data_IF_750803313013
#
_entry.id   IF_750803313013
#
_cell.length_a   1.000
_cell.length_b   1.000
_cell.length_c   1.000
_cell.angle_alpha   90.00
_cell.angle_beta   90.00
_cell.angle_gamma   90.00
#
_symmetry.space_group_name_H-M   'P 1'
#
loop_
_entity.id
_entity.type
_entity.pdbx_description
1 polymer ?
#
# COMPACT_ATOMS: atom_id res chain seq x y z
N UNK A 1 1.69 55.96 -13.55
CA UNK A 1 2.26 54.71 -14.00
C UNK A 1 1.41 53.61 -13.55
N UNK A 2 0.53 52.75 -14.14
CA UNK A 2 0.00 51.68 -13.45
C UNK A 2 0.78 50.36 -13.84
N UNK A 3 1.21 49.83 -12.74
CA UNK A 3 2.35 48.95 -12.91
C UNK A 3 1.32 47.53 -12.89
N UNK A 4 1.08 47.51 -14.07
CA UNK A 4 0.41 45.90 -14.30
C UNK A 4 1.43 44.77 -13.49
N UNK A 5 1.68 44.61 -12.31
CA UNK A 5 1.72 43.61 -11.31
C UNK A 5 1.58 42.00 -11.78
N UNK A 6 2.21 41.43 -13.13
CA UNK A 6 2.43 40.27 -12.94
C UNK A 6 1.16 38.85 -12.64
N UNK A 7 0.09 38.78 -12.93
CA UNK A 7 -0.71 38.29 -12.80
C UNK A 7 -0.18 37.12 -13.89
N UNK A 8 0.13 37.36 -14.73
CA UNK A 8 0.35 36.37 -15.68
C UNK A 8 0.99 35.30 -15.58
N UNK A 9 1.75 35.56 -14.44
CA UNK A 9 3.19 34.17 -14.40
C UNK A 9 2.46 33.30 -12.69
N UNK A 10 1.72 34.06 -12.59
CA UNK A 10 1.24 32.54 -11.73
C UNK A 10 -0.14 32.14 -12.01
N UNK A 11 -1.05 32.64 -13.09
CA UNK A 11 -2.13 31.84 -13.59
C UNK A 11 -1.41 30.79 -14.50
N UNK A 12 -0.10 30.79 -15.52
CA UNK A 12 0.33 30.05 -16.06
C UNK A 12 0.81 28.68 -15.28
N UNK A 13 1.67 29.33 -14.28
CA UNK A 13 2.40 28.25 -13.37
C UNK A 13 1.04 27.37 -12.43
N UNK A 14 -0.16 27.75 -12.54
CA UNK A 14 -1.37 27.31 -11.93
C UNK A 14 -2.24 26.39 -12.90
N UNK A 15 -2.17 26.88 -14.73
CA UNK A 15 -2.87 26.07 -15.66
C UNK A 15 -0.99 24.66 -15.90
N UNK A 16 -0.39 24.81 -15.41
CA UNK A 16 0.52 24.05 -15.56
C UNK A 16 0.78 22.76 -14.36
N UNK A 17 0.43 23.49 -13.52
CA UNK A 17 0.09 22.86 -12.25
C UNK A 17 -1.15 21.19 -12.40
N UNK A 18 -2.19 22.10 -13.10
CA UNK A 18 -3.51 21.67 -13.33
C UNK A 18 -3.10 20.87 -14.08
N UNK A 19 -2.63 20.98 -15.04
CA UNK A 19 -2.46 19.91 -16.45
C UNK A 19 -1.50 19.09 -16.16
N UNK A 20 -0.69 19.19 -14.81
CA UNK A 20 0.23 17.79 -14.59
C UNK A 20 -0.63 16.70 -13.74
N UNK A 21 -1.26 17.64 -13.06
CA UNK A 21 -2.46 16.86 -11.92
C UNK A 21 -3.18 16.20 -12.72
N UNK A 22 -3.81 16.53 -14.04
CA UNK A 22 -4.65 16.21 -14.77
C UNK A 22 -3.87 14.95 -15.73
N UNK A 23 -2.64 15.30 -16.04
CA UNK A 23 -1.82 14.09 -16.80
C UNK A 23 -1.44 12.79 -15.58
N UNK A 24 -1.32 13.37 -14.38
CA UNK A 24 -0.93 12.37 -12.99
C UNK A 24 -2.59 11.25 -13.13
N UNK A 25 -3.88 12.01 -12.60
CA UNK A 25 -4.90 11.34 -12.38
C UNK A 25 -5.66 10.59 -13.82
N UNK A 26 -4.83 11.09 -15.34
CA UNK A 26 -5.61 10.24 -16.47
C UNK A 26 -4.24 9.03 -16.37
N UNK A 27 -2.71 9.39 -15.74
CA UNK A 27 -1.63 8.54 -16.16
C UNK A 27 -1.90 6.99 -14.87
N UNK A 28 -2.41 7.40 -13.54
CA UNK A 28 -3.28 6.68 -12.79
C UNK A 28 -4.53 5.70 -12.95
N UNK A 29 -5.66 6.94 -14.17
CA UNK A 29 -6.68 5.99 -14.28
C UNK A 29 -6.19 4.77 -15.85
N UNK A 30 -5.02 5.55 -15.99
CA UNK A 30 -4.59 4.18 -17.49
C UNK A 30 -3.84 3.11 -16.73
N UNK A 31 -3.05 3.48 -15.75
CA UNK A 31 -2.82 2.76 -15.08
C UNK A 31 -3.63 1.67 -14.61
N UNK A 32 -4.69 2.26 -13.56
CA UNK A 32 -5.98 1.81 -13.11
C UNK A 32 -6.75 0.83 -13.81
N UNK A 33 -6.69 0.99 -15.28
CA UNK A 33 -7.60 0.07 -16.16
C UNK A 33 -6.71 -0.97 -16.65
N UNK A 34 -5.17 -0.65 -16.59
CA UNK A 34 -4.50 -1.75 -17.67
C UNK A 34 -3.80 -2.44 -15.81
N UNK A 35 -3.54 -1.86 -15.05
CA UNK A 35 -3.68 -2.63 -13.24
C UNK A 35 -4.78 -3.33 -13.61
N UNK A 36 -6.28 -2.91 -14.22
CA UNK A 36 -7.36 -4.00 -13.90
C UNK A 36 -7.50 -5.30 -14.72
N UNK A 37 -6.36 -4.74 -16.23
CA UNK A 37 -6.30 -6.23 -16.69
C UNK A 37 -5.32 -7.02 -16.18
N UNK A 38 -4.71 -6.59 -15.51
CA UNK A 38 -3.37 -7.28 -14.95
C UNK A 38 -3.59 -7.59 -13.48
N UNK A 39 -4.37 -6.81 -12.76
CA UNK A 39 -5.20 -7.23 -11.83
C UNK A 39 -6.56 -8.58 -11.85
N UNK A 40 -7.12 -8.66 -13.03
CA UNK A 40 -7.86 -9.73 -13.39
C UNK A 40 -7.19 -11.08 -13.53
N UNK A 41 -5.86 -10.84 -13.37
CA UNK A 41 -4.72 -11.82 -12.98
C UNK A 41 -4.44 -11.81 -11.70
N UNK A 42 -4.22 -10.57 -11.09
CA UNK A 42 -3.79 -10.57 -9.69
C UNK A 42 -5.27 -11.01 -8.78
N UNK A 43 -5.85 -10.98 -9.36
CA UNK A 43 -7.10 -10.80 -7.86
C UNK A 43 -7.27 -12.15 -8.13
N UNK A 44 -6.90 -13.15 -8.59
CA UNK A 44 -6.63 -14.41 -8.18
C UNK A 44 -5.69 -14.54 -6.55
N UNK A 45 -6.55 -14.30 -5.47
CA UNK A 45 -6.05 -14.65 -4.05
C UNK A 45 -4.59 -15.12 -5.17
N UNK A 46 -2.85 -14.88 -4.56
CA UNK A 46 -1.78 -15.16 -4.97
C UNK A 46 -2.27 -16.92 -4.94
N UNK A 47 -2.06 -17.45 -6.50
CA UNK A 47 -2.51 -19.17 -6.30
C UNK A 47 -2.08 -19.90 -5.22
N UNK A 48 -0.91 -19.44 -4.65
CA UNK A 48 -0.12 -20.20 -3.28
C UNK A 48 -1.36 -19.82 -2.20
N UNK A 49 -1.68 -18.59 -1.73
CA UNK A 49 -2.45 -18.16 -0.56
C UNK A 49 -3.78 -19.22 -0.81
N UNK A 50 -4.58 -18.94 -2.09
CA UNK A 50 -5.51 -20.02 -2.15
C UNK A 50 -5.21 -21.28 -2.00
N UNK A 51 -4.42 -21.98 -2.34
CA UNK A 51 -4.07 -23.81 -2.48
C UNK A 51 -3.24 -23.64 -0.52
N UNK A 52 -3.06 -22.36 -0.07
CA UNK A 52 -2.55 -22.72 1.68
C UNK A 52 -4.08 -22.24 2.39
N UNK A 53 -4.95 -21.44 2.02
CA UNK A 53 -6.44 -21.73 2.59
C UNK A 53 -6.83 -22.92 2.49
N UNK A 54 -6.93 -23.58 1.22
CA UNK A 54 -7.70 -24.90 0.89
C UNK A 54 -7.00 -25.79 1.90
N UNK A 55 -5.62 -25.86 1.69
CA UNK A 55 -5.05 -26.80 2.35
C UNK A 55 -5.07 -27.09 4.16
N UNK A 56 -4.93 -25.75 4.87
CA UNK A 56 -5.51 -25.38 5.60
C UNK A 56 -7.02 -25.74 5.71
N UNK A 57 -7.79 -25.73 5.03
CA UNK A 57 -9.59 -25.65 5.21
C UNK A 57 -9.77 -27.16 5.80
N UNK A 58 -8.68 -28.12 4.06
CA UNK A 58 -8.64 -29.69 4.26
C UNK A 58 -8.43 -30.08 6.01
N UNK A 59 -7.49 -29.98 6.34
CA UNK A 59 -7.05 -29.88 7.54
C UNK A 59 -7.78 -29.96 8.66
N UNK A 60 -8.70 -28.93 9.21
CA UNK A 60 -9.87 -28.63 9.61
C UNK A 60 -11.11 -29.49 9.26
N UNK A 61 -11.28 -29.87 8.59
CA UNK A 61 -12.04 -30.52 7.80
C UNK A 61 -11.65 -32.31 8.51
N UNK A 62 -11.08 -32.79 8.54
CA UNK A 62 -9.81 -33.72 9.08
C UNK A 62 -10.42 -34.34 10.44
N UNK A 63 -9.51 -32.87 11.09
CA UNK A 63 -10.10 -32.80 12.45
C UNK A 63 -11.18 -32.91 12.90
N UNK A 64 -12.11 -32.72 11.97
CA UNK A 64 -13.30 -32.44 12.44
C UNK A 64 -14.29 -33.31 12.20
N UNK A 65 -13.69 -34.60 11.19
CA UNK A 65 -14.45 -35.55 10.80
C UNK A 65 -13.68 -36.36 11.85
N UNK A 66 -12.76 -36.64 12.57
CA UNK A 66 -12.17 -37.64 13.28
C UNK A 66 -13.24 -37.41 14.87
N UNK A 67 -13.30 -36.02 15.23
CA UNK A 67 -13.97 -36.10 16.48
C UNK A 67 -15.80 -36.58 15.93
N UNK A 68 -16.28 -36.65 14.50
CA UNK A 68 -17.52 -37.50 14.36
C UNK A 68 -17.08 -38.75 14.47
N UNK A 69 -16.23 -39.43 14.10
CA UNK A 69 -15.96 -40.57 14.22
C UNK A 69 -16.05 -41.06 15.61
N UNK A 70 -15.75 -39.99 16.27
CA UNK A 70 -15.54 -40.55 18.22
C UNK A 70 -16.78 -40.32 18.48
N UNK A 71 -17.85 -39.47 17.90
CA UNK A 71 -18.84 -39.58 18.72
C UNK A 71 -19.81 -40.56 17.57
N UNK A 72 -19.63 -40.91 16.68
CA UNK A 72 -20.35 -42.46 16.31
C UNK A 72 -19.81 -43.32 17.30
N UNK A 73 -19.25 -43.76 17.58
CA UNK A 73 -18.12 -44.99 18.49
C UNK A 73 -19.42 -44.68 19.75
N UNK A 74 -19.47 -43.58 20.03
CA UNK A 74 -20.31 -43.47 21.23
C UNK A 74 -22.02 -44.03 21.26
N UNK A 75 -22.12 -44.22 20.10
CA UNK A 75 -23.66 -44.18 19.73
C UNK A 75 -24.27 -45.29 18.55
N UNK A 76 -23.58 -46.10 17.74
CA UNK A 76 -23.70 -47.53 17.34
C UNK A 76 -22.63 -47.50 16.13
N UNK A 77 -22.81 -48.81 15.52
CA UNK A 77 -21.80 -49.57 14.62
C UNK A 77 -20.49 -49.27 14.20
N UNK A 78 -19.96 -49.94 14.90
CA UNK A 78 -18.45 -49.80 14.88
C UNK A 78 -17.53 -49.60 13.09
N UNK A 79 -18.43 -50.86 12.22
CA UNK A 79 -18.16 -51.15 10.64
C UNK A 79 -18.29 -49.41 10.10
N UNK A 80 -19.24 -48.58 10.24
CA UNK A 80 -19.57 -47.67 9.50
C UNK A 80 -18.04 -46.55 10.12
N UNK A 81 -17.63 -46.31 11.60
CA UNK A 81 -16.80 -45.49 11.58
C UNK A 81 -15.36 -46.02 11.73
N UNK A 82 -14.92 -47.31 11.01
CA UNK A 82 -13.71 -47.79 10.19
C UNK A 82 -13.70 -47.40 8.74
N UNK A 83 -14.71 -47.14 7.91
CA UNK A 83 -14.77 -46.84 6.89
C UNK A 83 -14.64 -45.48 6.76
N UNK A 84 -15.42 -44.74 7.59
CA UNK A 84 -14.90 -43.56 7.71
C UNK A 84 -13.27 -42.68 8.24
N UNK A 85 -12.93 -43.62 9.17
CA UNK A 85 -11.69 -43.65 9.70
C UNK A 85 -10.53 -43.55 8.43
N UNK A 86 -10.82 -44.53 7.89
CA UNK A 86 -10.26 -45.21 6.81
C UNK A 86 -9.54 -44.03 5.50
N UNK A 87 -10.77 -43.40 5.24
CA UNK A 87 -11.47 -42.44 4.13
C UNK A 87 -10.73 -41.16 4.72
N UNK A 88 -10.71 -40.80 5.87
CA UNK A 88 -10.14 -38.78 6.57
C UNK A 88 -7.92 -39.68 7.13
N UNK A 89 -7.98 -41.11 7.01
CA UNK A 89 -6.22 -41.12 7.42
C UNK A 89 -5.42 -41.09 6.10
N UNK A 90 -6.29 -41.59 4.69
CA UNK A 90 -5.62 -41.21 3.59
C UNK A 90 -5.47 -39.74 3.30
N UNK A 91 -6.54 -38.63 3.58
CA UNK A 91 -6.79 -37.14 3.53
C UNK A 91 -5.70 -36.90 4.08
N UNK A 92 -5.10 -37.74 5.32
CA UNK A 92 -4.43 -36.56 6.68
C UNK A 92 -2.78 -37.18 6.10
N UNK A 93 -2.92 -38.10 5.06
CA UNK A 93 -1.02 -38.59 4.66
C UNK A 93 -1.12 -37.30 3.18
N UNK A 94 -1.87 -37.29 2.31
CA UNK A 94 -2.10 -36.53 1.16
C UNK A 94 -1.97 -35.05 1.95
N UNK A 95 -2.35 -34.41 2.60
CA UNK A 95 -2.07 -33.27 3.33
C UNK A 95 -0.48 -33.27 3.85
N UNK A 96 -0.25 -33.97 4.33
CA UNK A 96 1.20 -34.45 4.93
C UNK A 96 2.16 -34.29 3.90
N UNK A 97 1.80 -35.23 2.75
CA UNK A 97 2.49 -35.15 0.93
C UNK A 97 2.58 -33.64 0.49
N UNK A 98 1.24 -32.91 0.68
CA UNK A 98 1.16 -31.89 -0.06
C UNK A 98 1.85 -30.73 0.91
N UNK A 99 2.54 -30.71 2.19
CA UNK A 99 2.88 -29.44 2.99
C UNK A 99 4.41 -29.95 2.82
N UNK A 100 4.67 -31.06 2.34
CA UNK A 100 6.09 -31.05 2.74
C UNK A 100 6.94 -30.94 0.69
N UNK A 101 5.54 -30.69 0.11
CA UNK A 101 5.93 -30.24 -1.30
C UNK A 101 5.90 -29.13 -1.52
N UNK A 102 5.17 -28.30 -0.74
CA UNK A 102 4.30 -26.99 -1.54
C UNK A 102 5.15 -25.61 -1.48
N UNK A 103 5.78 -25.39 -2.58
CA UNK A 103 7.28 -24.56 -2.56
C UNK A 103 6.78 -23.41 -1.90
N UNK A 104 5.52 -22.82 -1.90
CA UNK A 104 5.33 -21.73 -0.82
C UNK A 104 5.67 -21.88 0.76
N UNK A 105 5.53 -23.28 0.90
CA UNK A 105 6.14 -23.41 2.77
C UNK A 105 7.47 -23.76 2.15
N UNK A 106 7.84 -23.88 1.50
CA UNK A 106 9.75 -24.02 1.45
C UNK A 106 9.85 -22.55 1.57
N UNK A 107 9.71 -21.73 1.07
CA UNK A 107 10.09 -20.05 1.28
C UNK A 107 9.55 -19.69 2.47
N UNK A 108 8.63 -20.36 3.49
CA UNK A 108 8.19 -19.83 4.47
C UNK A 108 8.52 -21.12 5.81
N UNK A 109 9.69 -21.36 6.07
CA UNK A 109 10.49 -22.33 7.03
C UNK A 109 9.16 -22.08 8.41
N UNK A 110 9.28 -21.14 8.99
CA UNK A 110 8.21 -20.96 10.11
C UNK A 110 7.15 -21.55 9.88
N UNK A 111 6.08 -20.89 9.08
CA UNK A 111 5.14 -20.96 9.02
C UNK A 111 4.61 -22.42 8.59
N UNK A 112 5.94 -23.46 7.68
CA UNK A 112 6.05 -24.95 7.43
C UNK A 112 6.40 -25.38 8.99
N UNK A 113 7.04 -25.15 9.81
CA UNK A 113 6.79 -25.89 10.80
C UNK A 113 6.02 -25.44 11.93
N UNK A 114 5.43 -24.12 12.05
CA UNK A 114 4.09 -24.20 12.58
C UNK A 114 2.95 -25.52 12.06
N UNK A 115 3.26 -25.29 10.65
CA UNK A 115 2.07 -26.63 10.07
C UNK A 115 2.07 -27.99 10.50
N UNK A 116 3.65 -28.24 10.43
CA UNK A 116 4.10 -29.70 10.44
C UNK A 116 3.81 -29.85 12.29
N UNK A 117 3.82 -29.09 13.46
CA UNK A 117 3.29 -29.35 14.62
C UNK A 117 2.18 -29.65 14.79
N UNK A 118 1.64 -28.61 14.25
CA UNK A 118 0.02 -28.69 14.48
C UNK A 118 -0.47 -30.08 13.68
N UNK A 119 -0.14 -30.14 12.49
CA UNK A 119 -0.01 -31.81 12.05
C UNK A 119 0.06 -32.44 12.92
N UNK A 120 1.84 -32.87 12.85
CA UNK A 120 1.88 -34.17 14.12
C UNK A 120 0.94 -34.12 15.34
N UNK A 121 0.58 -33.21 15.90
CA UNK A 121 -0.47 -33.29 17.09
C UNK A 121 -2.01 -34.01 16.68
N UNK A 122 -1.87 -33.66 15.35
CA UNK A 122 -3.50 -34.36 14.89
C UNK A 122 -3.34 -35.38 14.62
N UNK A 123 -2.16 -35.93 13.88
CA UNK A 123 -1.82 -37.26 13.58
C UNK A 123 -1.70 -38.14 15.17
N UNK A 124 -1.62 -37.77 16.21
CA UNK A 124 -1.74 -38.62 17.21
C UNK A 124 -3.10 -38.50 18.21
N UNK A 125 -3.93 -37.68 17.52
CA UNK A 125 -5.42 -37.55 17.91
C UNK A 125 -5.46 -38.80 16.67
N UNK A 126 -6.02 -38.83 15.57
CA UNK A 126 -6.12 -39.72 14.54
C UNK A 126 -5.66 -41.59 15.24
N UNK A 127 -4.52 -41.56 15.75
CA UNK A 127 -3.70 -42.84 16.15
C UNK A 127 -4.72 -43.50 17.15
N UNK A 128 -5.03 -41.94 18.25
CA UNK A 128 -6.01 -42.95 19.36
C UNK A 128 -7.35 -43.27 18.99
N UNK A 129 -8.13 -42.65 18.11
CA UNK A 129 -9.04 -42.97 16.89
C UNK A 129 -9.00 -44.52 17.01
N UNK A 130 -7.84 -44.56 16.32
CA UNK A 130 -7.37 -46.13 15.60
C UNK A 130 -7.57 -46.87 16.96
N UNK A 131 -6.64 -46.75 18.25
CA UNK A 131 -6.66 -47.95 19.18
C UNK A 131 -8.37 -48.01 19.38
N UNK A 132 -9.24 -46.98 19.82
CA UNK A 132 -9.88 -47.23 19.87
C UNK A 132 -11.10 -48.05 19.27
N UNK A 133 -10.99 -47.64 18.09
CA UNK A 133 -11.68 -48.37 16.92
C UNK A 133 -11.13 -50.00 16.99
N UNK A 134 -9.97 -50.34 16.94
CA UNK A 134 -8.98 -51.83 17.07
C UNK A 134 -9.33 -52.49 18.52
N UNK A 135 -9.96 -51.88 19.68
CA UNK A 135 -10.03 -51.93 21.23
C UNK A 135 -11.37 -52.85 21.39
N UNK A 136 -10.75 -53.90 22.12
CA UNK A 136 -12.18 -54.64 22.18
C UNK A 136 -12.90 -54.30 23.54
N UNK A 137 -12.67 -53.14 24.13
CA UNK A 137 -12.92 -52.47 25.47
C UNK A 137 -14.26 -51.38 25.41
N UNK A 138 -15.20 -51.28 26.32
CA UNK A 138 -16.05 -50.13 26.08
C UNK A 138 -15.00 -48.76 26.23
N UNK A 139 -15.84 -47.55 24.96
CA UNK A 139 -14.94 -46.66 25.00
C UNK A 139 -14.98 -46.15 26.52
N UNK A 140 -13.61 -45.39 26.63
CA UNK A 140 -13.22 -45.09 27.96
C UNK A 140 -12.67 -42.99 27.32
N UNK A 141 -13.69 -42.24 27.90
CA UNK A 141 -13.21 -40.72 27.33
C UNK A 141 -11.75 -40.10 27.61
N UNK A 142 -10.90 -40.21 27.07
CA UNK A 142 -9.37 -39.77 26.89
C UNK A 142 -8.50 -39.73 26.08
N UNK A 143 -9.29 -38.02 24.72
CA UNK A 143 -8.35 -37.63 23.98
C UNK A 143 -9.17 -36.24 23.80
N UNK A 144 -8.06 -35.18 23.62
CA UNK A 144 -8.72 -33.51 23.40
C UNK A 144 -9.46 -33.25 22.52
N UNK A 145 -10.57 -32.50 23.33
CA UNK A 145 -10.73 -31.20 22.66
C UNK A 145 -10.53 -30.81 21.18
N UNK A 146 -10.90 -30.76 19.89
CA UNK A 146 -10.50 -30.48 18.89
C UNK A 146 -10.76 -28.81 18.68
N UNK A 147 -11.26 -27.87 20.03
CA UNK A 147 -11.55 -26.24 20.07
C UNK A 147 -9.75 -26.36 19.82
N UNK A 148 -9.03 -26.92 20.15
CA UNK A 148 -7.17 -26.62 20.15
C UNK A 148 -6.85 -26.38 19.28
N UNK A 149 -7.43 -27.26 18.36
CA UNK A 149 -6.57 -27.63 16.75
C UNK A 149 -7.32 -26.68 15.95
N UNK A 150 -8.45 -26.15 16.01
CA UNK A 150 -9.31 -24.78 15.46
C UNK A 150 -8.95 -23.54 15.44
N UNK A 151 -8.42 -23.38 16.56
CA UNK A 151 -7.64 -21.98 16.80
C UNK A 151 -6.42 -22.44 16.28
N UNK A 152 -5.73 -23.28 16.23
CA UNK A 152 -4.43 -23.19 15.70
C UNK A 152 -4.06 -23.32 14.42
N UNK A 153 -5.19 -23.97 13.64
CA UNK A 153 -5.49 -23.65 12.04
C UNK A 153 -5.73 -22.55 12.10
N UNK A 154 -6.82 -21.69 12.67
CA UNK A 154 -7.09 -20.65 12.37
C UNK A 154 -6.05 -19.40 12.24
N UNK A 155 -5.10 -19.66 13.30
CA UNK A 155 -4.02 -18.89 13.35
C UNK A 155 -3.04 -18.75 12.21
N UNK A 156 -2.66 -20.02 11.77
CA UNK A 156 -1.93 -20.00 10.75
C UNK A 156 -2.59 -19.26 10.13
N UNK A 157 -3.79 -19.31 9.23
CA UNK A 157 -4.34 -18.64 8.07
C UNK A 157 -4.54 -16.71 8.66
N UNK A 158 -3.83 -16.74 9.90
CA UNK A 158 -3.57 -14.99 9.95
C UNK A 158 -1.85 -14.83 10.55
N UNK A 159 -1.07 -15.78 9.90
CA UNK A 159 0.15 -15.93 9.65
C UNK A 159 0.37 -14.17 8.88
N UNK A 160 1.87 -14.00 10.00
CA UNK A 160 2.40 -12.70 9.14
C UNK A 160 2.75 -12.53 7.85
N UNK A 161 3.36 -13.92 7.74
CA UNK A 161 3.82 -14.25 6.24
C UNK A 161 2.64 -14.13 5.42
N UNK A 162 1.17 -14.08 5.72
CA UNK A 162 0.49 -14.22 4.22
C UNK A 162 -0.47 -13.04 4.46
N UNK A 163 0.02 -11.72 5.94
CA UNK A 163 -0.90 -10.48 6.12
C UNK A 163 0.31 -9.48 5.98
N UNK A 164 1.56 -9.85 5.66
CA UNK A 164 2.38 -8.58 5.63
C UNK A 164 2.34 -7.94 3.79
N UNK A 165 2.12 -6.41 3.64
CA UNK A 165 2.38 -5.96 2.20
C UNK A 165 3.16 -6.11 1.56
N UNK A 166 3.46 -7.16 1.14
CA UNK A 166 4.85 -7.19 0.68
C UNK A 166 5.52 -6.68 -0.70
N UNK A 167 6.17 -5.43 -0.51
CA UNK A 167 6.31 -4.97 -1.60
C UNK A 167 7.13 -6.01 -3.04
N UNK A 168 7.72 -7.42 -2.70
CA UNK A 168 7.93 -8.16 -3.74
C UNK A 168 6.59 -9.10 -4.41
N UNK A 169 5.55 -8.70 -3.97
CA UNK A 169 4.46 -9.25 -4.62
C UNK A 169 3.90 -8.33 -5.83
N UNK A 170 4.40 -7.44 -6.13
CA UNK A 170 4.08 -6.51 -6.89
C UNK A 170 5.43 -6.81 -8.65
N UNK A 171 4.67 -6.69 -9.15
CA UNK A 171 5.24 -6.88 -10.47
C UNK A 171 6.39 -5.40 -10.70
N UNK A 172 7.79 -5.89 -11.58
CA UNK A 172 8.38 -5.06 -11.47
C UNK A 172 8.08 -3.51 -12.18
N UNK A 173 6.45 -3.75 -12.87
CA UNK A 173 6.38 -2.39 -13.46
C UNK A 173 5.36 -1.38 -12.92
N UNK A 174 5.04 -2.01 -11.81
CA UNK A 174 4.16 -1.56 -10.56
C UNK A 174 4.83 -0.78 -9.72
N UNK A 175 5.88 -1.55 -9.41
CA UNK A 175 6.91 -1.02 -8.21
C UNK A 175 7.70 0.58 -9.12
N UNK A 176 8.26 0.26 -10.31
CA UNK A 176 8.50 1.23 -11.23
C UNK A 176 7.74 2.68 -11.67
N UNK A 177 6.13 1.91 -11.49
CA UNK A 177 5.30 2.91 -11.78
C UNK A 177 5.31 3.43 -10.46
N UNK A 178 5.14 3.47 -9.51
CA UNK A 178 4.72 3.92 -7.83
C UNK A 178 6.49 5.04 -7.77
N UNK A 179 7.33 4.08 -8.19
CA UNK A 179 8.48 4.79 -7.72
C UNK A 179 8.12 6.09 -8.56
N UNK A 180 7.58 5.89 -10.03
CA UNK A 180 7.57 7.45 -10.95
C UNK A 180 6.74 8.01 -10.09
N UNK A 181 5.30 7.52 -9.74
CA UNK A 181 4.83 8.86 -9.15
C UNK A 181 5.18 9.46 -7.61
N UNK A 182 6.19 8.73 -6.63
CA UNK A 182 6.62 9.65 -5.73
C UNK A 182 7.80 9.88 -6.32
N UNK A 183 8.58 10.10 -7.53
CA UNK A 183 9.73 11.13 -7.95
C UNK A 183 8.89 12.02 -8.66
N UNK A 184 8.18 12.13 -9.03
CA UNK A 184 7.53 13.52 -9.55
C UNK A 184 6.84 13.55 -8.78
N UNK A 185 6.08 13.46 -7.71
CA UNK A 185 5.59 14.17 -6.52
C UNK A 185 6.86 15.21 -5.68
N UNK A 186 7.59 14.40 -5.80
CA UNK A 186 8.97 15.29 -4.95
C UNK A 186 9.43 16.58 -5.62
N UNK A 187 9.84 16.23 -7.45
CA UNK A 187 9.70 17.38 -8.21
C UNK A 187 8.89 18.24 -8.28
N UNK A 188 7.85 18.10 -8.08
CA UNK A 188 6.73 18.98 -8.05
C UNK A 188 6.80 19.78 -6.99
N UNK A 189 6.83 19.13 -5.65
CA UNK A 189 6.81 19.82 -4.24
C UNK A 189 8.23 21.06 -4.48
N UNK A 190 9.35 20.76 -4.94
CA UNK A 190 10.87 21.57 -5.12
C UNK A 190 10.28 22.77 -5.96
N UNK A 191 9.93 22.23 -7.22
CA UNK A 191 9.59 23.62 -8.09
C UNK A 191 8.46 24.45 -7.70
N UNK A 192 7.58 23.90 -6.75
CA UNK A 192 6.48 25.36 -5.79
C UNK A 192 7.01 25.62 -5.04
N UNK A 193 8.07 25.19 -4.00
CA UNK A 193 8.79 25.63 -3.41
C UNK A 193 9.70 26.94 -3.93
N UNK A 194 10.90 26.49 -4.90
CA UNK A 194 11.97 27.52 -5.77
C UNK A 194 10.76 28.73 -6.18
N UNK A 195 9.57 28.19 -6.91
CA UNK A 195 8.88 29.38 -7.51
C UNK A 195 8.58 30.18 -6.09
N UNK A 196 8.11 29.76 -5.22
CA UNK A 196 7.68 30.61 -4.04
C UNK A 196 9.00 31.37 -3.13
N UNK A 197 10.14 31.25 -3.11
CA UNK A 197 11.26 31.44 -2.74
C UNK A 197 11.37 32.55 -3.76
N UNK A 198 11.59 32.14 -5.05
CA UNK A 198 11.79 33.57 -5.80
C UNK A 198 10.86 34.32 -6.12
N UNK A 199 9.64 34.36 -5.83
CA UNK A 199 8.65 35.31 -5.71
C UNK A 199 9.00 36.27 -4.49
N UNK A 200 9.22 35.79 -3.26
CA UNK A 200 9.63 37.01 -2.35
C UNK A 200 10.75 37.51 -2.25
N UNK A 201 11.84 36.87 -3.18
CA UNK A 201 12.87 37.73 -3.29
C UNK A 201 12.80 38.98 -4.29
N UNK A 202 11.86 38.65 -5.69
CA UNK A 202 11.31 39.80 -6.33
C UNK A 202 10.53 40.76 -5.49
N UNK A 203 9.39 40.49 -4.45
CA UNK A 203 8.56 41.65 -3.96
C UNK A 203 9.52 42.41 -2.82
N UNK A 204 10.55 41.50 -2.12
CA UNK A 204 11.40 42.35 -1.59
C UNK A 204 12.08 43.29 -2.19
N UNK A 205 12.78 43.17 -3.58
CA UNK A 205 13.63 43.90 -4.41
C UNK A 205 12.68 44.84 -5.02
N UNK A 206 11.27 44.47 -4.87
CA UNK A 206 10.60 45.83 -5.54
C UNK A 206 10.10 46.49 -4.98
N UNK A 207 9.80 46.19 -3.48
CA UNK A 207 9.66 47.44 -2.13
C UNK A 207 10.96 47.94 -2.00
N UNK A 208 11.91 47.43 -1.47
CA UNK A 208 13.47 48.09 -1.47
C UNK A 208 13.48 49.26 -2.95
N UNK A 209 13.35 48.81 -3.99
CA UNK A 209 13.53 49.76 -5.19
C UNK A 209 12.46 50.91 -5.22
N UNK A 210 10.97 50.33 -5.03
CA UNK A 210 9.95 51.49 -4.80
C UNK A 210 10.29 52.77 -3.91
N UNK A 211 10.97 52.27 -2.31
CA UNK A 211 11.38 52.88 -1.56
C UNK A 211 12.62 54.08 -1.64
N UNK A 212 13.54 53.31 -2.52
CA UNK A 212 14.60 54.14 -2.87
C UNK A 212 14.24 55.21 -3.98
N UNK A 213 12.90 54.77 -4.60
CA UNK A 213 12.77 56.33 -5.58
C UNK A 213 11.84 57.05 -5.26
N UNK A 214 11.00 56.67 -3.99
CA UNK A 214 10.29 58.13 -3.06
C UNK A 214 10.85 58.57 -2.79
N UNK A 215 12.48 57.89 -1.52
CA UNK A 215 13.72 59.31 -1.37
C UNK A 215 13.81 60.15 -2.27
N UNK A 216 14.49 59.51 -3.86
CA UNK A 216 14.69 59.99 -4.85
C UNK A 216 13.63 61.10 -4.93
N UNK A 217 12.50 61.20 -5.50
CA UNK A 217 11.18 61.76 -5.82
C UNK A 217 11.25 62.86 -4.76
N UNK A 218 11.04 62.46 -3.57
CA UNK A 218 11.19 63.66 -2.47
C UNK A 218 12.16 64.20 -2.24
N UNK A 219 13.42 63.88 -2.55
CA UNK A 219 14.98 64.59 -2.61
C UNK A 219 14.54 65.98 -3.92
N UNK A 220 14.16 65.36 -5.02
CA UNK A 220 14.38 66.29 -6.42
C UNK A 220 12.95 67.35 -5.64
N UNK A 221 11.94 66.72 -5.70
CA UNK A 221 11.05 67.65 -5.10
C UNK A 221 11.30 69.39 -4.29
N UNK A 222 12.07 68.80 -3.01
CA UNK A 222 12.44 70.03 -2.28
C UNK A 222 13.54 70.73 -2.50
N UNK A 223 14.22 70.11 -4.27
CA UNK A 223 15.32 71.11 -4.48
C UNK A 223 15.09 72.31 -5.17
N UNK A 224 15.59 73.90 -4.45
CA UNK A 224 15.23 74.94 -5.14
C UNK A 224 15.43 75.53 -6.92
N UNK A 225 16.68 73.92 -7.32
CA UNK A 225 16.68 74.52 -9.06
C UNK A 225 15.24 73.33 -9.62
N UNK A 226 15.31 74.02 -10.61
CA UNK A 226 14.53 73.01 -11.83
C UNK A 226 15.25 71.72 -12.19
N UNK A 227 14.60 70.88 -11.83
CA UNK A 227 15.27 69.35 -12.41
C UNK A 227 13.80 68.53 -13.15
N UNK A 228 14.46 68.49 -14.08
CA UNK A 228 13.81 67.38 -15.16
C UNK A 228 14.81 66.22 -15.74
N UNK A 229 13.81 64.72 -15.34
CA UNK A 229 14.15 63.34 -15.75
C UNK A 229 13.79 63.32 -17.10
N UNK A 230 14.57 62.58 -17.78
CA UNK A 230 13.95 62.11 -19.16
C UNK A 230 14.98 60.43 -19.36
N UNK A 231 13.93 60.07 -20.43
CA UNK A 231 13.97 58.46 -20.61
C UNK A 231 15.17 58.57 -21.13
N UNK A 232 15.42 57.33 -21.62
CA UNK A 232 17.32 57.05 -22.77
C UNK A 232 16.56 57.93 -24.22
N UNK A 233 15.32 57.98 -24.26
CA UNK A 233 15.16 58.55 -25.50
C UNK A 233 14.08 59.86 -25.49
N UNK A 234 14.99 60.27 -24.60
CA UNK A 234 15.23 61.89 -24.26
C UNK A 234 13.42 62.66 -24.17
N UNK A 235 12.28 61.68 -24.18
CA UNK A 235 11.05 61.90 -23.81
C UNK A 235 11.09 62.47 -21.88
N UNK A 236 10.75 63.48 -21.44
CA UNK A 236 10.31 63.42 -20.30
C UNK A 236 9.94 62.76 -19.27
N UNK A 237 9.88 62.37 -18.26
CA UNK A 237 9.26 60.96 -17.54
C UNK A 237 8.93 61.87 -15.99
N UNK A 238 9.55 63.11 -15.74
CA UNK A 238 9.17 63.66 -14.60
C UNK A 238 9.86 65.00 -14.39
N UNK A 239 9.26 65.56 -13.71
CA UNK A 239 9.60 67.27 -13.34
C UNK A 239 9.27 68.12 -12.18
N UNK A 240 10.03 68.32 -11.55
CA UNK A 240 9.51 69.10 -9.74
C UNK A 240 8.91 70.83 -10.12
N UNK A 241 8.56 70.81 -9.29
CA UNK A 241 7.54 72.55 -9.07
C UNK A 241 8.76 73.46 -9.44
N UNK A 242 9.86 73.65 -9.26
CA UNK A 242 10.73 74.64 -10.15
C UNK A 242 11.06 74.75 -11.37
N UNK A 243 11.08 73.42 -12.14
CA UNK A 243 11.11 72.70 -13.64
C UNK A 243 10.16 73.82 -14.13
N UNK A 244 9.00 73.74 -13.35
CA UNK A 244 7.47 74.84 -14.19
C UNK A 244 7.75 75.91 -14.47
N UNK A 245 8.18 76.58 -13.17
CA UNK A 245 8.62 77.93 -13.11
C UNK A 245 9.91 78.76 -13.82
N UNK A 246 10.51 78.11 -14.75
CA UNK A 246 11.23 78.30 -15.69
C UNK A 246 10.70 78.87 -16.90
#
# INVERSE_FOLDING_TARGET
MMIQTNKFNLKKAAIFALGAMGFLIYSVGLFYSESHLISFQEKIQSDDEVILDRLISRALSVVKANDDIRNQLRTSKKDIAIEHYNNIANDYNSINQEIMTFPFLNDHPDLKKSFIEVNNEASVSLATTYELLTSKGAYREGASQSSSFISRYEALKRHPSITQLSFKSFNQSTIQFLMGIIGFSVLALITIFTLIRSQRKLNDLLVQKESELKTFLSVIDNMSEGVIVSDRFGFFTYYNQSALEI
#
